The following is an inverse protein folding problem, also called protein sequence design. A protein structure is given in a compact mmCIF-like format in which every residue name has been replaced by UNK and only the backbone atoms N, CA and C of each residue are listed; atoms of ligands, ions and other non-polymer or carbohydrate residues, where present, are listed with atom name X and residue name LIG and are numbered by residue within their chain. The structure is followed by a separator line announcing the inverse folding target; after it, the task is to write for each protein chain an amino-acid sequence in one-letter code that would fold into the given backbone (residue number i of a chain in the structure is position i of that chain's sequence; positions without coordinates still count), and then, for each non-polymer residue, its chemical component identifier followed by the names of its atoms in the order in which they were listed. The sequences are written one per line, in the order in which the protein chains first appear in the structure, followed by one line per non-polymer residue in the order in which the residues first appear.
data_IF_260483220129
#
_entry.id   IF_260483220129
#
_cell.length_a   1.000
_cell.length_b   1.000
_cell.length_c   1.000
_cell.angle_alpha   90.00
_cell.angle_beta   90.00
_cell.angle_gamma   90.00
#
_symmetry.space_group_name_H-M   'P 1'
#
loop_
_entity.id
_entity.type
_entity.pdbx_description
1 polymer ?
#
# COMPACT_ATOMS: atom_id res chain seq x y z
N UNK A 1 16.58 -12.89 11.02
CA UNK A 1 16.00 -11.69 10.59
C UNK A 1 15.44 -11.60 9.17
N UNK A 2 16.35 -12.55 7.98
CA UNK A 2 15.26 -12.30 6.80
C UNK A 2 14.06 -13.03 6.17
N UNK A 3 13.96 -13.73 7.29
CA UNK A 3 12.25 -13.96 6.76
C UNK A 3 11.20 -13.97 7.07
N UNK A 4 11.32 -12.90 7.85
CA UNK A 4 9.63 -12.55 8.43
C UNK A 4 9.66 -11.17 7.36
N UNK A 5 10.63 -10.46 6.63
CA UNK A 5 10.14 -9.68 5.26
C UNK A 5 9.39 -10.30 3.69
N UNK A 6 10.23 -11.21 3.68
CA UNK A 6 9.62 -12.60 2.83
C UNK A 6 8.04 -12.97 3.13
N UNK A 7 7.40 -13.44 4.12
CA UNK A 7 6.65 -13.44 4.84
C UNK A 7 5.25 -12.45 4.52
N UNK A 8 5.35 -11.39 4.88
CA UNK A 8 4.80 -9.77 4.13
C UNK A 8 4.45 -9.69 2.94
N UNK A 9 5.17 -9.96 2.21
CA UNK A 9 5.29 -10.11 0.33
C UNK A 9 4.63 -10.83 0.14
N UNK A 10 4.98 -12.13 0.94
CA UNK A 10 3.72 -13.29 -0.24
C UNK A 10 2.52 -13.49 0.29
N UNK A 11 1.80 -12.53 1.58
CA UNK A 11 0.51 -12.56 2.08
C UNK A 11 0.16 -11.51 0.52
N UNK A 12 0.79 -10.17 0.21
CA UNK A 12 0.20 -9.65 -0.44
C UNK A 12 0.29 -10.27 -2.18
N UNK A 13 0.96 -11.01 -2.55
CA UNK A 13 0.80 -11.88 -3.57
C UNK A 13 0.06 -12.31 -3.55
N UNK A 14 0.10 -13.53 -2.89
CA UNK A 14 -1.30 -14.73 -2.08
C UNK A 14 -2.58 -14.13 -2.45
N UNK A 15 -2.89 -12.65 -1.78
CA UNK A 15 -4.37 -12.09 -1.71
C UNK A 15 -4.46 -11.46 -2.77
N UNK A 16 -3.55 -11.10 -3.79
CA UNK A 16 -4.17 -11.03 -4.68
C UNK A 16 -4.42 -12.12 -5.88
N UNK A 17 -3.49 -12.89 -6.09
CA UNK A 17 -4.12 -14.15 -6.78
C UNK A 17 -5.54 -14.78 -6.10
N UNK A 18 -5.97 -14.63 -4.89
CA UNK A 18 -7.16 -15.09 -4.58
C UNK A 18 -8.32 -14.43 -5.16
N UNK A 19 -8.30 -12.81 -5.15
CA UNK A 19 -9.40 -11.68 -6.03
C UNK A 19 -9.37 -11.88 -7.01
N UNK A 20 -8.20 -12.43 -7.96
CA UNK A 20 -8.06 -12.86 -9.50
C UNK A 20 -8.23 -14.29 -9.74
N UNK A 21 -8.34 -15.15 -9.18
CA UNK A 21 -8.72 -16.72 -9.56
C UNK A 21 -10.39 -16.93 -9.97
N UNK A 22 -10.97 -15.82 -8.88
CA UNK A 22 -12.45 -15.91 -9.58
C UNK A 22 -13.08 -15.38 -11.30
N UNK A 23 -11.86 -14.27 -11.31
CA UNK A 23 -12.18 -13.56 -12.38
C UNK A 23 -11.24 -13.93 -14.16
N UNK A 24 -10.43 -14.90 -13.79
CA UNK A 24 -9.43 -15.73 -14.64
C UNK A 24 -10.16 -16.74 -15.09
N UNK A 25 -11.47 -17.40 -14.80
CA UNK A 25 -11.93 -18.19 -15.84
C UNK A 25 -13.13 -17.45 -16.95
N UNK A 26 -13.13 -16.26 -16.57
CA UNK A 26 -14.30 -15.68 -17.91
C UNK A 26 -13.54 -14.85 -18.59
N UNK A 27 -11.80 -14.54 -18.64
CA UNK A 27 -11.51 -13.91 -19.73
C UNK A 27 -10.70 -14.61 -21.12
N UNK A 28 -10.94 -16.15 -21.03
CA UNK A 28 -10.61 -17.06 -22.01
C UNK A 28 -11.10 -16.64 -23.60
N UNK A 29 -11.20 -15.35 -24.32
CA UNK A 29 -11.76 -15.34 -25.29
C UNK A 29 -10.39 -14.82 -25.56
N UNK A 30 -9.83 -15.12 -26.24
CA UNK A 30 -8.93 -14.97 -26.77
C UNK A 30 -8.42 -13.51 -27.75
N UNK A 31 -8.29 -12.06 -27.35
CA UNK A 31 -7.74 -11.00 -28.61
C UNK A 31 -5.83 -11.40 -28.05
N UNK A 32 -5.52 -10.98 -28.80
CA UNK A 32 -3.61 -10.95 -28.96
C UNK A 32 -3.46 -9.29 -28.60
N UNK A 33 -3.16 -8.98 -27.56
CA UNK A 33 -2.43 -7.83 -26.75
C UNK A 33 -1.08 -8.14 -27.04
N UNK A 34 -0.45 -7.31 -27.54
CA UNK A 34 0.68 -7.44 -27.88
C UNK A 34 1.94 -7.22 -26.71
N UNK A 35 2.33 -7.75 -25.82
CA UNK A 35 3.21 -7.82 -25.04
C UNK A 35 3.86 -6.28 -24.89
N UNK A 36 3.40 -6.06 -23.67
CA UNK A 36 3.54 -4.49 -23.39
C UNK A 36 5.28 -4.73 -22.58
N UNK A 37 5.95 -3.86 -23.44
CA UNK A 37 7.48 -3.65 -23.31
C UNK A 37 7.51 -3.22 -21.82
N UNK A 38 8.48 -4.33 -20.40
CA UNK A 38 8.66 -4.15 -19.54
C UNK A 38 8.98 -2.54 -19.14
N UNK A 39 8.04 -1.84 -18.46
CA UNK A 39 8.14 -0.33 -17.63
C UNK A 39 9.41 -0.77 -17.00
N UNK A 40 10.98 -0.17 -17.39
CA UNK A 40 12.22 -0.25 -16.54
C UNK A 40 11.31 0.09 -15.03
N UNK A 41 11.45 -0.75 -14.09
CA UNK A 41 11.36 -0.39 -12.75
C UNK A 41 12.10 0.66 -12.18
N UNK A 42 12.15 1.79 -12.06
CA UNK A 42 12.88 2.94 -12.02
C UNK A 42 13.28 2.36 -10.28
N UNK A 43 14.18 1.69 -10.16
CA UNK A 43 14.48 1.57 -8.95
C UNK A 43 14.76 2.69 -8.11
N UNK A 44 14.18 3.45 -7.39
CA UNK A 44 14.63 4.84 -6.81
C UNK A 44 15.89 4.42 -5.90
N UNK A 45 16.78 5.14 -6.09
CA UNK A 45 18.41 4.49 -5.40
C UNK A 45 18.02 5.35 -3.97
N UNK A 46 16.69 5.22 -3.51
CA UNK A 46 16.53 5.72 -2.28
C UNK A 46 16.75 4.45 -0.85
N UNK A 47 17.75 4.56 0.16
CA UNK A 47 17.68 4.24 1.28
C UNK A 47 16.38 3.78 1.92
N UNK A 48 16.32 2.56 2.28
CA UNK A 48 14.94 2.20 3.41
C UNK A 48 14.73 2.69 4.41
N UNK A 49 15.90 3.48 5.07
CA UNK A 49 15.56 4.75 5.94
C UNK A 49 14.53 6.09 5.26
N UNK A 50 15.12 6.31 4.42
CA UNK A 50 14.50 7.82 3.44
C UNK A 50 13.27 7.13 3.62
N UNK A 51 13.01 6.10 2.10
CA UNK A 51 12.37 5.86 2.04
C UNK A 51 10.89 5.52 3.63
N UNK A 52 11.15 4.73 4.31
CA UNK A 52 10.46 5.46 5.64
C UNK A 52 10.11 6.40 6.30
N UNK A 53 10.94 7.78 6.40
CA UNK A 53 10.55 9.11 6.79
C UNK A 53 9.92 9.80 5.47
N UNK A 54 9.97 9.48 4.29
CA UNK A 54 9.34 10.16 3.20
C UNK A 54 7.37 9.10 3.25
N UNK A 55 7.41 7.92 3.72
CA UNK A 55 5.98 7.21 3.49
C UNK A 55 5.51 7.45 4.91
N UNK A 56 5.99 7.95 6.18
CA UNK A 56 5.33 8.50 7.44
C UNK A 56 5.04 9.68 7.03
N UNK A 57 5.67 11.16 6.45
CA UNK A 57 5.16 11.81 6.33
C UNK A 57 3.66 11.87 5.29
N UNK A 58 4.28 11.38 4.16
CA UNK A 58 3.10 11.17 3.33
C UNK A 58 1.92 10.71 3.97
N UNK A 59 1.61 9.25 4.65
CA UNK A 59 0.39 9.30 5.13
C UNK A 59 -0.29 9.85 6.19
N UNK A 60 0.80 10.95 7.03
CA UNK A 60 0.27 11.98 7.76
C UNK A 60 -0.40 13.16 7.09
N UNK A 61 -0.09 13.38 6.03
CA UNK A 61 -0.83 14.50 5.01
C UNK A 61 -2.23 13.73 4.48
N UNK A 62 -2.27 12.76 4.28
CA UNK A 62 -3.36 11.71 4.04
C UNK A 62 -4.05 11.82 4.91
N UNK A 63 -3.81 11.73 6.31
CA UNK A 63 -4.68 10.81 7.66
C UNK A 63 -4.96 12.54 7.30
N UNK A 64 -4.33 13.89 7.63
CA UNK A 64 -5.23 15.16 7.53
C UNK A 64 -5.81 15.71 6.45
N UNK A 65 -5.68 15.11 5.31
CA UNK A 65 -6.68 15.19 4.40
C UNK A 65 -8.21 14.52 4.74
N UNK A 66 -7.99 12.96 5.19
CA UNK A 66 -9.05 11.99 5.62
C UNK A 66 -9.70 13.02 6.53
N UNK A 67 -9.49 13.23 7.57
CA UNK A 67 -10.16 13.83 8.77
C UNK A 67 -10.66 15.53 8.19
N UNK A 68 -10.36 16.33 7.20
CA UNK A 68 -10.72 17.70 6.81
C UNK A 68 -11.84 16.96 5.77
N UNK A 69 -12.03 16.03 5.12
CA UNK A 69 -13.08 15.24 4.26
C UNK A 69 -14.06 14.91 5.58
N UNK A 70 -14.15 14.20 6.65
CA UNK A 70 -14.88 14.02 7.51
C UNK A 70 -16.57 14.83 7.91
N UNK A 71 -15.92 15.85 8.12
CA UNK A 71 -16.80 17.20 8.46
C UNK A 71 -17.90 17.86 7.45
N UNK A 72 -17.36 18.12 6.33
CA UNK A 72 -18.56 18.68 5.08
C UNK A 72 -18.97 17.75 4.50
N UNK A 73 -18.71 16.27 4.08
CA UNK A 73 -19.43 15.18 3.45
C UNK A 73 -20.55 14.51 4.16
N UNK A 74 -21.67 14.28 2.86
CA UNK A 74 -22.67 13.59 3.99
C UNK A 74 -22.68 12.39 2.73
N UNK A 75 -22.03 11.90 1.69
CA UNK A 75 -21.88 10.32 1.72
C UNK A 75 -21.39 9.76 2.01
N UNK A 76 -22.15 8.82 2.31
CA UNK A 76 -21.57 7.29 3.67
C UNK A 76 -20.27 6.57 2.88
N UNK A 77 -20.42 6.85 1.69
CA UNK A 77 -18.38 6.05 1.15
C UNK A 77 -18.03 6.75 1.45
N UNK A 78 -17.71 8.08 1.29
CA UNK A 78 -16.68 9.05 1.37
C UNK A 78 -15.84 9.27 2.95
N UNK A 79 -17.05 9.13 3.88
CA UNK A 79 -17.34 8.69 5.17
C UNK A 79 -16.32 7.48 5.80
N UNK A 80 -17.12 6.29 4.66
CA UNK A 80 -15.89 5.33 5.21
C UNK A 80 -14.93 5.19 4.93
N UNK A 81 -14.60 5.61 3.41
CA UNK A 81 -13.32 5.56 2.77
C UNK A 81 -12.26 6.49 3.83
N UNK A 82 -12.62 7.49 4.24
CA UNK A 82 -11.88 8.59 5.14
C UNK A 82 -11.44 7.62 6.40
N UNK A 83 -12.61 7.32 7.11
CA UNK A 83 -12.40 6.63 8.14
C UNK A 83 -11.19 5.44 7.58
N UNK A 84 -11.50 4.36 6.91
CA UNK A 84 -10.59 3.36 6.68
C UNK A 84 -9.02 3.97 6.14
N UNK A 85 -8.88 4.93 5.97
CA UNK A 85 -7.41 5.46 5.32
C UNK A 85 -6.77 6.06 7.18
N UNK A 86 -7.58 7.12 7.73
CA UNK A 86 -7.21 7.25 8.76
C UNK A 86 -6.78 5.80 9.72
N UNK A 87 -7.52 5.22 9.88
CA UNK A 87 -7.28 3.77 10.58
C UNK A 87 -5.90 2.80 10.04
N UNK A 88 -6.01 2.35 8.69
CA UNK A 88 -5.57 1.79 7.82
C UNK A 88 -3.93 2.49 8.22
N UNK A 89 -4.02 3.74 7.55
CA UNK A 89 -2.37 5.01 7.55
C UNK A 89 -2.01 5.18 9.01
N UNK A 90 -2.70 5.39 9.98
CA UNK A 90 -2.16 4.94 11.51
C UNK A 90 -1.63 3.96 12.09
N UNK A 91 -1.62 2.72 11.62
CA UNK A 91 -1.14 1.42 12.05
C UNK A 91 0.10 1.40 11.29
N UNK A 92 -0.08 1.99 9.81
CA UNK A 92 1.23 1.40 9.17
C UNK A 92 2.45 2.70 9.27
N UNK A 93 2.45 3.64 9.96
CA UNK A 93 2.48 4.96 10.56
C UNK A 93 3.38 3.88 11.82
N UNK A 94 2.98 3.32 12.41
CA UNK A 94 3.29 2.59 13.77
C UNK A 94 4.21 1.49 13.39
N UNK A 95 3.80 0.51 12.28
CA UNK A 95 5.03 -0.67 11.37
C UNK A 95 5.78 0.52 11.10
N UNK A 96 5.73 1.27 10.19
CA UNK A 96 7.50 2.15 9.74
C UNK A 96 7.94 2.61 11.02
N UNK A 97 7.54 3.12 12.26
CA UNK A 97 8.21 3.70 13.34
C UNK A 97 9.10 2.51 14.27
N UNK A 98 8.02 1.72 14.26
CA UNK A 98 8.89 0.28 14.75
C UNK A 98 9.85 -0.18 13.75
N UNK A 99 10.09 -0.25 12.85
CA UNK A 99 11.32 -0.86 11.65
C UNK A 99 12.03 0.34 12.27
N UNK A 100 11.98 1.51 12.03
CA UNK A 100 12.95 3.03 11.62
C UNK A 100 13.86 2.02 13.43
N UNK A 101 12.83 1.74 14.46
CA UNK A 101 13.84 1.28 15.83
C UNK A 101 14.67 0.09 15.39
N UNK A 102 13.71 -0.57 15.16
CA UNK A 102 14.78 -2.21 15.03
C UNK A 102 15.80 -2.18 14.35
N UNK A 103 15.94 -0.92 12.93
CA UNK A 103 16.64 -1.46 11.91
C UNK A 103 18.29 -0.24 11.96
N UNK A 104 17.62 0.59 12.56
CA UNK A 104 18.35 2.11 12.86
C UNK A 104 18.34 2.82 13.94
N UNK A 105 18.13 2.18 15.08
CA UNK A 105 17.62 2.63 16.67
C UNK A 105 17.11 3.91 16.89
N UNK A 106 16.17 4.15 16.48
CA UNK A 106 15.41 5.34 15.99
C UNK A 106 14.18 5.50 16.71
#
# INVERSE_FOLDING_TARGET
MKILIQSLLFIVIVGLFAVTSDRLTKINKTESIPESTPIPMVQSGMSDEEFLNQMIKHHEEAIVMSQKILLPTSRKEIHDLATGIINTQTQEIKTMQQWKKEWYGK
#
